data_IF_682433754592
#
_entry.id   IF_682433754592
#
_cell.length_a   1.000
_cell.length_b   1.000
_cell.length_c   1.000
_cell.angle_alpha   90.00
_cell.angle_beta   90.00
_cell.angle_gamma   90.00
#
_symmetry.space_group_name_H-M   'P 1'
#
loop_
_entity.id
_entity.type
_entity.pdbx_description
1 polymer ?
#
# COMPACT_ATOMS: atom_id res chain seq x y z
N UNK A 1 14.84 23.74 -32.61
CA UNK A 1 16.04 22.44 -32.63
C UNK A 1 16.65 22.21 -33.72
N UNK A 2 17.71 22.19 -33.65
CA UNK A 2 18.55 21.92 -34.94
C UNK A 2 18.53 20.45 -35.19
N UNK A 3 18.89 20.02 -36.66
CA UNK A 3 18.56 19.02 -37.00
C UNK A 3 20.03 18.23 -36.68
N UNK A 4 21.14 18.87 -36.35
CA UNK A 4 22.55 18.55 -35.63
C UNK A 4 22.55 18.13 -34.22
N UNK A 5 21.44 19.07 -33.81
CA UNK A 5 21.10 18.53 -31.71
C UNK A 5 20.25 17.31 -31.94
N UNK A 6 19.50 16.84 -32.72
CA UNK A 6 18.51 15.51 -32.83
C UNK A 6 19.54 14.24 -32.94
N UNK A 7 20.13 14.02 -34.19
CA UNK A 7 21.59 13.39 -34.72
C UNK A 7 22.38 13.69 -33.63
N UNK A 8 22.81 14.31 -32.83
CA UNK A 8 23.72 14.46 -31.76
C UNK A 8 23.19 13.43 -30.58
N UNK A 9 21.52 13.58 -30.17
CA UNK A 9 20.80 12.70 -28.92
C UNK A 9 20.48 11.68 -29.56
N UNK A 10 20.82 11.36 -31.14
CA UNK A 10 20.40 9.81 -31.40
C UNK A 10 21.56 9.06 -31.32
N UNK A 11 22.77 9.44 -31.76
CA UNK A 11 23.98 8.93 -31.51
C UNK A 11 24.52 8.61 -29.54
N UNK A 12 23.97 9.71 -28.92
CA UNK A 12 24.40 9.58 -27.74
C UNK A 12 23.30 8.31 -27.10
N UNK A 13 21.87 7.65 -27.63
CA UNK A 13 21.60 7.04 -27.91
C UNK A 13 20.23 7.27 -26.41
N UNK A 14 20.03 9.01 -26.44
CA UNK A 14 18.72 9.42 -26.14
C UNK A 14 17.69 8.70 -26.93
N UNK A 15 17.47 8.65 -27.75
CA UNK A 15 16.38 8.57 -28.59
C UNK A 15 16.50 7.35 -29.42
N UNK A 16 15.63 6.24 -29.97
CA UNK A 16 15.72 4.99 -30.88
C UNK A 16 14.95 5.59 -31.78
N UNK A 17 16.02 5.59 -33.11
CA UNK A 17 15.14 6.27 -34.21
C UNK A 17 15.74 5.39 -35.53
N UNK A 18 14.84 4.45 -36.39
CA UNK A 18 14.96 4.12 -37.41
C UNK A 18 15.14 4.69 -38.53
N UNK A 19 15.79 4.67 -39.28
CA UNK A 19 15.95 4.78 -40.81
C UNK A 19 14.87 4.67 -41.89
N UNK A 20 14.01 5.14 -42.11
CA UNK A 20 12.94 4.66 -43.09
C UNK A 20 12.39 5.21 -44.59
N UNK A 21 13.77 5.07 -45.51
CA UNK A 21 14.20 5.63 -46.48
C UNK A 21 15.33 6.74 -46.16
N UNK A 22 14.56 7.81 -46.94
CA UNK A 22 15.07 9.27 -46.42
C UNK A 22 14.93 10.15 -45.02
N UNK A 23 13.95 9.54 -44.62
CA UNK A 23 13.48 10.10 -43.29
C UNK A 23 13.98 9.48 -42.10
N UNK A 24 13.66 10.43 -40.98
CA UNK A 24 14.56 9.79 -39.75
C UNK A 24 13.17 9.54 -38.85
N UNK A 25 12.66 8.47 -38.74
CA UNK A 25 11.43 8.26 -37.96
C UNK A 25 12.04 8.36 -36.28
N UNK A 26 11.81 8.79 -35.38
CA UNK A 26 12.11 9.11 -33.92
C UNK A 26 10.67 8.65 -33.66
N UNK A 27 10.78 7.34 -32.56
CA UNK A 27 9.55 6.73 -31.69
C UNK A 27 9.21 7.45 -30.22
N UNK A 28 8.85 8.24 -30.27
CA UNK A 28 8.48 9.37 -28.93
C UNK A 28 8.18 8.56 -27.31
N UNK A 29 8.69 7.37 -27.79
CA UNK A 29 8.35 5.81 -26.78
C UNK A 29 9.98 5.53 -26.11
N UNK A 30 11.10 6.44 -26.60
CA UNK A 30 12.05 5.56 -26.47
C UNK A 30 12.82 6.53 -25.68
N UNK A 31 12.60 7.34 -25.01
CA UNK A 31 13.39 8.28 -24.17
C UNK A 31 13.58 7.33 -22.97
N UNK A 32 14.46 6.14 -23.01
CA UNK A 32 15.32 5.15 -22.16
C UNK A 32 16.04 6.16 -20.81
N UNK A 33 15.40 7.30 -20.33
CA UNK A 33 16.12 7.48 -19.10
C UNK A 33 16.04 6.29 -17.96
N UNK A 34 16.79 5.11 -18.13
CA UNK A 34 16.81 4.49 -16.96
C UNK A 34 16.80 4.84 -15.64
N UNK A 35 15.97 6.31 -15.71
CA UNK A 35 16.32 6.43 -14.18
C UNK A 35 16.17 5.35 -13.61
N UNK A 36 17.30 4.50 -12.80
CA UNK A 36 16.82 3.62 -11.63
C UNK A 36 15.52 4.04 -10.83
N UNK A 37 14.74 2.98 -11.15
CA UNK A 37 13.39 3.45 -10.53
C UNK A 37 13.41 3.12 -8.88
N UNK A 38 13.21 4.06 -8.21
CA UNK A 38 13.94 4.39 -7.00
C UNK A 38 12.81 3.26 -6.40
N UNK A 39 13.64 1.84 -6.07
CA UNK A 39 13.22 1.25 -5.15
C UNK A 39 12.44 1.33 -4.11
N UNK A 40 11.12 2.12 -4.16
CA UNK A 40 10.49 2.57 -2.83
C UNK A 40 9.92 1.69 -2.22
N UNK A 41 10.81 0.94 -1.49
CA UNK A 41 10.14 -0.31 -0.88
C UNK A 41 9.19 0.29 0.31
N UNK A 42 7.98 0.15 0.14
CA UNK A 42 6.54 0.24 0.66
C UNK A 42 7.07 0.59 2.54
N UNK A 43 7.64 0.90 3.23
CA UNK A 43 8.53 0.64 4.47
C UNK A 43 7.57 1.63 5.33
N UNK A 44 7.45 2.54 4.45
CA UNK A 44 6.54 3.64 5.26
C UNK A 44 5.08 3.67 5.79
N UNK A 45 4.46 2.80 4.19
CA UNK A 45 3.15 2.31 4.55
C UNK A 45 3.09 1.18 5.53
N UNK A 46 3.79 0.18 5.46
CA UNK A 46 3.53 -0.86 6.60
C UNK A 46 4.45 -0.59 8.05
N UNK A 47 4.85 0.29 8.19
CA UNK A 47 4.59 1.06 9.32
C UNK A 47 3.35 1.66 9.90
N UNK A 48 2.49 1.98 8.71
CA UNK A 48 1.81 2.84 8.88
C UNK A 48 0.47 2.23 8.94
N UNK A 49 0.90 0.72 8.48
CA UNK A 49 -0.50 -0.62 8.61
C UNK A 49 0.03 -1.38 10.09
N UNK A 50 1.32 -1.39 10.76
CA UNK A 50 1.66 -2.18 11.92
C UNK A 50 0.81 -1.12 12.80
N UNK A 51 1.51 0.12 13.04
CA UNK A 51 0.80 1.66 13.93
C UNK A 51 -0.69 1.35 14.09
N UNK A 52 -1.54 0.99 12.81
CA UNK A 52 -3.16 1.02 12.78
C UNK A 52 -3.31 0.14 13.82
N UNK A 53 -2.71 -1.09 13.21
CA UNK A 53 -3.20 -2.35 13.71
C UNK A 53 -2.97 -2.70 15.27
N UNK A 54 -1.51 -1.61 15.67
CA UNK A 54 -1.35 -1.75 17.09
C UNK A 54 -2.03 -0.76 17.80
N UNK A 55 -2.68 0.31 17.79
CA UNK A 55 -3.82 1.08 18.26
C UNK A 55 -4.98 0.24 18.31
N UNK A 56 -5.45 -0.70 17.21
CA UNK A 56 -6.76 -1.57 17.03
C UNK A 56 -6.70 -2.75 18.33
N UNK A 57 -5.72 -3.09 18.57
CA UNK A 57 -5.52 -4.11 19.40
C UNK A 57 -5.02 -3.59 21.26
N UNK A 58 -4.89 -2.50 20.94
CA UNK A 58 -4.78 -1.28 22.44
C UNK A 58 -6.17 -1.13 22.99
N UNK A 59 -7.18 -0.78 21.46
CA UNK A 59 -8.39 -0.56 21.69
C UNK A 59 -9.01 -1.25 22.42
N UNK A 60 -8.87 -2.56 22.06
CA UNK A 60 -9.72 -4.17 21.91
C UNK A 60 -9.59 -4.60 23.57
N UNK A 61 -8.07 -5.01 23.85
CA UNK A 61 -7.90 -5.42 25.26
C UNK A 61 -8.23 -3.98 26.08
N UNK A 62 -7.90 -2.95 25.90
CA UNK A 62 -8.87 -2.07 27.06
C UNK A 62 -10.26 -2.02 27.20
N UNK A 63 -10.71 -2.49 26.20
CA UNK A 63 -12.34 -2.30 25.81
C UNK A 63 -12.88 -3.33 26.53
N UNK A 64 -12.29 -4.88 26.49
CA UNK A 64 -12.35 -6.10 27.25
C UNK A 64 -11.93 -5.89 28.80
N UNK A 65 -11.02 -5.08 28.94
CA UNK A 65 -10.75 -5.00 30.42
C UNK A 65 -11.78 -3.83 31.21
N UNK A 66 -11.75 -2.51 30.53
CA UNK A 66 -12.96 -1.90 31.01
C UNK A 66 -14.63 -2.58 31.16
N UNK A 67 -14.39 -3.55 29.96
CA UNK A 67 -16.10 -4.86 30.42
C UNK A 67 -15.64 -5.75 31.50
N UNK A 68 -14.40 -5.98 31.60
CA UNK A 68 -14.89 -6.93 32.89
C UNK A 68 -14.65 -6.47 34.32
N UNK A 69 -13.50 -4.62 34.58
CA UNK A 69 -14.16 -4.31 35.80
C UNK A 69 -15.65 -3.53 35.75
N UNK A 70 -15.92 -2.94 34.69
CA UNK A 70 -17.55 -2.60 34.94
C UNK A 70 -18.15 -3.88 35.65
N UNK A 71 -18.45 -4.70 34.96
CA UNK A 71 -19.38 -5.87 35.19
C UNK A 71 -18.66 -6.24 36.98
N UNK A 72 -17.63 -6.47 36.90
CA UNK A 72 -17.26 -6.57 38.47
C UNK A 72 -17.25 -5.62 39.30
N UNK A 73 -17.71 -4.30 39.27
CA UNK A 73 -18.21 -3.59 40.14
C UNK A 73 -19.30 -2.98 40.67
N UNK A 74 -20.39 -3.87 39.70
CA UNK A 74 -21.79 -3.32 39.96
C UNK A 74 -22.63 -4.35 41.04
N UNK A 75 -23.02 -3.45 42.19
CA UNK A 75 -23.82 -4.08 43.23
C UNK A 75 -25.56 -4.17 42.65
N UNK A 76 -26.43 -4.98 43.77
CA UNK A 76 -27.83 -5.42 43.25
C UNK A 76 -28.55 -4.39 43.28
N UNK A 77 -29.55 -4.15 42.20
CA UNK A 77 -30.78 -2.71 42.40
C UNK A 77 -30.77 -2.32 41.03
N UNK A 78 -31.97 -2.12 40.94
CA UNK A 78 -32.71 -2.45 39.35
C UNK A 78 -32.36 -0.43 38.74
N UNK A 79 -32.25 0.78 39.83
CA UNK A 79 -31.53 1.55 38.67
C UNK A 79 -29.82 1.43 38.74
N UNK A 80 -29.20 -0.05 39.15
CA UNK A 80 -27.90 -0.43 39.18
C UNK A 80 -28.23 -1.03 37.19
N UNK A 81 -29.19 -1.55 36.99
CA UNK A 81 -29.04 -2.57 35.67
C UNK A 81 -28.77 -1.59 34.59
N UNK A 82 -29.98 -0.15 34.68
CA UNK A 82 -29.86 0.69 34.07
C UNK A 82 -28.31 1.31 33.47
N UNK A 83 -27.50 1.77 34.75
CA UNK A 83 -26.37 2.76 35.27
C UNK A 83 -25.01 1.67 34.58
N UNK A 84 -25.57 -0.02 34.62
CA UNK A 84 -24.56 -0.99 33.94
C UNK A 84 -24.41 -0.87 32.93
N UNK A 85 -25.45 -0.89 32.26
CA UNK A 85 -26.03 -1.68 30.82
C UNK A 85 -25.50 0.02 29.74
N UNK A 86 -25.71 1.41 29.71
CA UNK A 86 -25.61 2.55 29.74
C UNK A 86 -23.89 3.20 29.97
N UNK A 87 -23.63 2.69 31.13
CA UNK A 87 -22.58 3.88 31.52
C UNK A 87 -21.50 2.61 31.31
N UNK A 88 -21.44 1.56 31.19
CA UNK A 88 -20.40 0.76 31.53
C UNK A 88 -20.49 -0.26 30.20
N UNK A 89 -21.72 -0.81 30.00
CA UNK A 89 -21.24 -2.19 28.77
C UNK A 89 -21.20 -1.59 27.69
N UNK A 90 -21.97 -0.45 27.13
CA UNK A 90 -22.30 0.57 26.16
C UNK A 90 -21.06 0.63 25.36
N UNK A 91 -20.16 1.78 26.28
CA UNK A 91 -18.88 1.93 25.53
C UNK A 91 -17.68 1.15 25.44
N UNK A 92 -18.07 0.01 26.61
CA UNK A 92 -16.86 -1.11 26.34
C UNK A 92 -17.25 -2.13 25.31
N UNK A 93 -18.25 -2.16 24.85
CA UNK A 93 -18.87 -3.08 23.65
C UNK A 93 -18.22 -1.77 22.45
N UNK A 94 -18.75 -0.96 22.44
CA UNK A 94 -18.07 0.22 21.74
C UNK A 94 -16.73 -0.10 21.03
N UNK A 95 -16.27 0.41 22.17
CA UNK A 95 -14.88 0.31 22.39
C UNK A 95 -13.89 -0.83 21.37
N UNK A 96 -14.58 -1.89 22.22
CA UNK A 96 -14.05 -3.93 21.11
C UNK A 96 -14.44 -3.29 19.57
N UNK A 97 -15.76 -3.14 19.03
CA UNK A 97 -16.04 -2.76 18.00
C UNK A 97 -15.19 -2.04 17.39
N UNK A 98 -15.07 -1.23 17.61
CA UNK A 98 -14.05 -0.10 17.12
C UNK A 98 -12.49 -0.54 16.99
N UNK A 99 -12.03 -1.61 18.21
CA UNK A 99 -10.80 -1.65 18.26
C UNK A 99 -10.65 -3.16 17.04
N UNK A 100 -11.52 -3.73 16.49
CA UNK A 100 -11.96 -4.70 15.54
C UNK A 100 -11.67 -4.39 13.99
N UNK A 101 -12.44 -3.20 13.96
CA UNK A 101 -12.32 -2.55 13.07
C UNK A 101 -10.96 -2.17 12.86
N UNK A 102 -10.41 -1.44 13.38
CA UNK A 102 -9.18 -1.24 13.42
C UNK A 102 -8.12 -2.26 12.77
N UNK A 103 -8.45 -3.28 13.29
CA UNK A 103 -7.22 -4.12 13.10
C UNK A 103 -7.55 -4.72 11.68
N UNK A 104 -8.96 -4.74 11.73
CA UNK A 104 -9.26 -5.58 9.88
C UNK A 104 -8.45 -4.54 9.04
N UNK A 105 -8.52 -3.18 9.19
CA UNK A 105 -8.64 -2.11 8.27
C UNK A 105 -7.05 -2.43 8.15
N UNK A 106 -6.05 -2.46 9.02
CA UNK A 106 -4.32 -2.91 9.34
C UNK A 106 -4.27 -3.53 8.68
N UNK A 107 -5.17 -5.03 8.61
CA UNK A 107 -4.93 -5.91 7.88
C UNK A 107 -5.73 -6.04 6.35
N UNK A 108 -6.07 -5.29 6.04
CA UNK A 108 -6.61 -5.38 4.83
C UNK A 108 -5.62 -4.52 4.10
N UNK A 109 -4.78 -3.11 4.70
CA UNK A 109 -3.93 -2.60 3.98
C UNK A 109 -2.91 -3.09 4.11
N UNK A 110 -2.14 -4.15 4.91
CA UNK A 110 -1.07 -5.28 4.58
C UNK A 110 -1.19 -6.10 3.54
N UNK A 111 -2.37 -6.67 3.22
CA UNK A 111 -2.40 -7.16 2.16
C UNK A 111 -2.85 -6.80 0.45
N UNK A 112 -3.45 -5.21 0.76
CA UNK A 112 -2.74 -4.70 -0.39
C UNK A 112 -1.32 -4.29 -0.64
N UNK A 113 -0.98 -3.90 0.24
CA UNK A 113 0.68 -3.52 0.07
C UNK A 113 1.52 -4.86 -0.69
N UNK A 114 1.13 -5.68 0.05
CA UNK A 114 1.95 -6.86 -0.22
C UNK A 114 1.05 -7.62 -1.77
N UNK A 115 0.11 -7.55 -2.36
CA UNK A 115 -0.47 -7.68 -3.53
C UNK A 115 0.20 -6.74 -4.73
N UNK A 116 0.29 -5.31 -4.16
CA UNK A 116 1.21 -4.39 -4.95
C UNK A 116 2.47 -4.67 -5.23
N UNK A 117 3.02 -5.07 -4.29
CA UNK A 117 4.65 -5.43 -4.43
C UNK A 117 4.43 -6.96 -5.69
N UNK A 118 3.79 -7.54 -4.94
CA UNK A 118 3.67 -9.03 -6.48
C UNK A 118 3.27 -8.99 -7.29
N UNK A 119 2.64 -8.12 -7.49
CA UNK A 119 2.42 -7.22 -8.72
C UNK A 119 3.68 -6.47 -9.61
N UNK A 120 4.39 -5.67 -8.63
CA UNK A 120 5.25 -4.92 -9.55
C UNK A 120 6.39 -6.18 -9.91
N UNK A 121 6.66 -7.45 -8.79
CA UNK A 121 7.84 -8.37 -9.41
C UNK A 121 7.35 -9.12 -10.26
N UNK A 122 5.83 -9.55 -10.96
CA UNK A 122 5.64 -10.33 -11.94
C UNK A 122 5.86 -9.48 -13.10
N UNK A 123 5.67 -8.08 -13.12
CA UNK A 123 5.92 -7.00 -14.45
C UNK A 123 7.73 -7.04 -14.74
N UNK A 124 8.22 -7.05 -13.62
CA UNK A 124 9.81 -7.07 -13.35
C UNK A 124 10.33 -8.31 -14.27
N UNK A 125 9.57 -9.15 -13.99
CA UNK A 125 9.88 -11.12 -14.50
C UNK A 125 9.59 -10.83 -15.59
N UNK A 126 8.35 -10.34 -16.48
CA UNK A 126 7.59 -9.99 -17.74
C UNK A 126 8.76 -9.30 -18.95
N UNK A 127 9.21 -7.90 -18.17
CA UNK A 127 9.91 -7.05 -18.90
C UNK A 127 10.87 -8.11 -18.92
N UNK A 128 12.01 -8.93 -18.17
CA UNK A 128 13.48 -9.25 -17.91
C UNK A 128 13.38 -10.60 -19.08
N UNK A 129 12.19 -11.02 -18.97
CA UNK A 129 11.64 -12.14 -20.40
C UNK A 129 11.47 -12.01 -21.49
N UNK A 130 11.06 -10.69 -21.84
CA UNK A 130 10.97 -9.45 -23.13
C UNK A 130 12.26 -9.13 -23.69
N UNK A 131 13.71 -9.10 -22.65
CA UNK A 131 14.91 -8.39 -22.93
C UNK A 131 15.41 -9.92 -23.48
N UNK A 132 15.49 -10.76 -22.61
CA UNK A 132 15.57 -11.99 -22.98
C UNK A 132 15.59 -13.25 -24.19
N UNK A 133 14.39 -12.74 -24.89
CA UNK A 133 13.79 -13.15 -25.89
C UNK A 133 13.42 -12.17 -26.87
N UNK A 134 14.42 -11.10 -27.78
CA UNK A 134 13.70 -10.58 -28.56
C UNK A 134 13.22 -11.55 -29.43
N UNK A 135 11.42 -10.94 -29.78
CA UNK A 135 11.43 -11.72 -30.98
C UNK A 135 12.05 -11.45 -32.40
N UNK A 136 12.77 -12.70 -32.46
CA UNK A 136 13.22 -12.69 -34.24
C UNK A 136 11.84 -13.10 -35.09
N UNK A 137 11.79 -11.59 -35.49
CA UNK A 137 10.56 -11.11 -36.66
C UNK A 137 11.31 -11.53 -37.88
#
# INVERSE_FOLDING_TARGET
>A
MTADQVIRKIKAGDYAGERIGDQWHIDPKTTTHETPEPQQKYIFAIIIANLISAVGWVALVGGIVALCVSVASYGSGTLAFIKLLVVAVAPSVGAILTGILFIALGQVMRATFDTANYNREVLRLLQQQRTAHPLEC
#
